data_IF_432296932250
#
_entry.id   IF_432296932250
#
_cell.length_a   1.000
_cell.length_b   1.000
_cell.length_c   1.000
_cell.angle_alpha   90.00
_cell.angle_beta   90.00
_cell.angle_gamma   90.00
#
_symmetry.space_group_name_H-M   'P 1'
#
loop_
_entity.id
_entity.type
_entity.pdbx_description
1 polymer ?
#
# COMPACT_ATOMS: atom_id res chain seq x y z
N UNK A 1 -20.68 48.70 4.07
CA UNK A 1 -20.74 47.21 5.11
C UNK A 1 -20.10 46.29 4.10
N UNK A 2 -19.56 46.03 4.03
CA UNK A 2 -18.95 45.02 2.95
C UNK A 2 -18.04 43.99 3.81
N UNK A 3 -18.56 42.89 3.56
CA UNK A 3 -17.72 40.96 4.51
C UNK A 3 -17.60 40.77 3.49
N UNK A 4 -15.63 41.22 4.00
CA UNK A 4 -14.73 40.13 3.09
C UNK A 4 -15.37 38.88 3.02
N UNK A 5 -15.05 38.10 2.43
CA UNK A 5 -15.21 36.33 1.99
C UNK A 5 -14.04 35.50 2.69
N UNK A 6 -14.95 34.29 3.45
CA UNK A 6 -14.05 33.30 4.42
C UNK A 6 -13.66 32.48 2.77
N UNK A 7 -12.29 32.71 2.67
CA UNK A 7 -11.33 32.06 2.28
C UNK A 7 -11.43 30.65 2.94
N UNK A 8 -12.23 29.53 2.55
CA UNK A 8 -12.23 27.97 2.29
C UNK A 8 -10.88 27.52 2.22
N UNK A 9 -9.84 27.65 3.33
CA UNK A 9 -8.41 26.92 3.23
C UNK A 9 -8.93 25.86 3.70
N UNK A 10 -9.56 24.82 2.85
CA UNK A 10 -9.87 23.46 2.86
C UNK A 10 -8.35 22.93 2.83
N UNK A 11 -7.72 22.41 3.06
CA UNK A 11 -6.85 21.46 2.88
C UNK A 11 -6.90 20.59 1.71
N UNK A 12 -5.89 20.75 0.69
CA UNK A 12 -5.87 19.81 -0.22
C UNK A 12 -5.67 18.34 -0.15
N UNK A 13 -6.03 17.02 -0.52
CA UNK A 13 -6.43 15.72 -0.02
C UNK A 13 -4.61 15.48 -0.12
N UNK A 14 -4.11 15.76 -0.70
CA UNK A 14 -2.28 15.74 -0.56
C UNK A 14 -2.27 15.78 1.14
N UNK A 15 -2.91 17.04 2.22
CA UNK A 15 -2.36 17.25 3.46
C UNK A 15 -2.77 16.70 3.98
N UNK A 16 -3.87 15.44 4.02
CA UNK A 16 -4.37 14.48 5.08
C UNK A 16 -3.66 13.14 5.26
N UNK A 17 -2.06 12.97 4.57
CA UNK A 17 -1.70 11.75 4.42
C UNK A 17 -0.17 11.63 5.57
N UNK A 18 -0.27 10.95 7.05
CA UNK A 18 0.33 10.87 7.64
C UNK A 18 1.99 10.62 6.90
N UNK A 19 2.00 9.51 5.98
CA UNK A 19 3.15 9.11 5.29
C UNK A 19 3.15 9.11 4.00
N UNK A 20 4.39 9.32 3.56
CA UNK A 20 4.81 9.13 1.98
C UNK A 20 4.41 8.00 1.19
N UNK A 21 3.97 7.83 0.19
CA UNK A 21 3.61 7.13 -0.91
C UNK A 21 4.39 6.87 -2.19
N UNK A 22 5.40 5.82 -1.67
CA UNK A 22 6.41 5.76 -2.70
C UNK A 22 5.78 4.53 -3.82
N UNK A 23 6.06 5.11 -5.09
CA UNK A 23 5.70 3.74 -6.16
C UNK A 23 6.52 2.54 -6.23
N UNK A 24 5.78 1.59 -6.31
CA UNK A 24 6.27 0.14 -6.33
C UNK A 24 5.57 -0.61 -6.97
N UNK A 25 6.22 -1.19 -8.00
CA UNK A 25 5.63 -2.22 -8.73
C UNK A 25 5.72 -3.43 -9.24
N UNK A 26 5.01 -4.32 -8.17
CA UNK A 26 5.21 -5.57 -7.68
C UNK A 26 4.19 -6.55 -7.56
N UNK A 27 4.25 -7.49 -8.07
CA UNK A 27 3.26 -8.69 -8.23
C UNK A 27 2.76 -8.96 -6.68
N UNK A 28 1.64 -9.46 -6.67
CA UNK A 28 1.03 -9.43 -4.98
C UNK A 28 0.01 -10.65 -5.17
N UNK A 29 -0.54 -10.91 -4.14
CA UNK A 29 -1.51 -12.10 -4.03
C UNK A 29 -2.17 -11.41 -2.83
N UNK A 30 -3.65 -11.24 -2.91
CA UNK A 30 -4.42 -10.97 -1.75
C UNK A 30 -5.20 -12.34 -1.31
N UNK A 31 -5.50 -12.41 -0.40
CA UNK A 31 -5.91 -13.46 0.62
C UNK A 31 -7.38 -13.42 1.39
N UNK A 32 -8.69 -13.32 0.94
CA UNK A 32 -9.55 -13.00 2.00
C UNK A 32 -10.63 -14.52 1.84
N UNK A 33 -10.61 -14.86 3.66
CA UNK A 33 -10.75 -16.40 3.48
C UNK A 33 -10.28 -17.95 2.93
N UNK A 34 -10.95 -18.21 1.97
CA UNK A 34 -10.47 -19.27 0.96
C UNK A 34 -10.32 -19.13 -0.45
N UNK A 35 -10.28 -17.58 -0.72
CA UNK A 35 -10.68 -16.99 -2.02
C UNK A 35 -9.29 -15.78 -2.24
N UNK A 36 -8.46 -15.98 -3.42
CA UNK A 36 -7.28 -15.35 -3.82
C UNK A 36 -7.89 -14.67 -4.85
N UNK A 37 -6.30 -13.62 -5.13
CA UNK A 37 -6.65 -12.41 -6.24
C UNK A 37 -5.31 -11.98 -6.13
N UNK A 38 -5.30 -12.20 -7.39
CA UNK A 38 -3.90 -11.75 -8.25
C UNK A 38 -4.19 -9.87 -8.41
N UNK A 39 -2.40 -9.42 -8.09
CA UNK A 39 -2.70 -7.94 -7.90
C UNK A 39 -1.60 -7.36 -8.20
N UNK A 40 -1.19 -6.33 -9.11
CA UNK A 40 -0.57 -5.17 -9.20
C UNK A 40 -0.40 -4.19 -7.60
N UNK A 41 0.85 -4.15 -6.82
CA UNK A 41 1.43 -2.92 -6.22
C UNK A 41 1.51 -1.97 -7.26
N UNK A 42 1.54 -0.60 -6.88
CA UNK A 42 1.20 0.59 -7.44
C UNK A 42 1.98 1.58 -6.52
N UNK A 43 1.69 1.35 -5.41
CA UNK A 43 2.58 2.51 -4.72
C UNK A 43 2.27 1.91 -2.77
N UNK A 44 3.25 2.20 -1.89
CA UNK A 44 3.33 1.33 -0.70
C UNK A 44 4.06 2.92 0.46
N UNK A 45 3.44 2.59 1.53
CA UNK A 45 3.87 3.31 2.29
C UNK A 45 3.86 2.64 3.47
N UNK A 46 4.20 3.35 5.24
CA UNK A 46 4.39 2.43 6.44
C UNK A 46 3.16 2.03 6.48
N UNK A 47 2.25 2.29 6.31
CA UNK A 47 0.94 1.90 6.70
C UNK A 47 -0.24 1.49 5.66
N UNK A 48 -0.01 1.96 4.42
CA UNK A 48 -0.53 1.33 3.03
C UNK A 48 -0.07 1.51 1.90
N UNK A 49 -1.34 0.20 1.43
CA UNK A 49 -0.84 0.15 -0.16
C UNK A 49 -1.55 0.56 -1.40
N UNK A 50 -1.80 0.49 -2.30
CA UNK A 50 -2.40 0.87 -3.37
C UNK A 50 -2.42 -0.46 -4.36
N UNK A 51 -3.25 -0.99 -4.53
CA UNK A 51 -3.41 -1.99 -5.60
C UNK A 51 -4.04 -2.16 -6.65
N UNK A 52 -4.06 -2.49 -8.05
CA UNK A 52 -5.06 -2.88 -8.96
C UNK A 52 -5.04 -4.24 -9.25
N UNK A 53 -6.39 -4.82 -8.93
CA UNK A 53 -6.94 -6.08 -9.23
C UNK A 53 -6.71 -6.37 -10.65
N UNK A 54 -6.59 -7.88 -11.02
CA UNK A 54 -6.21 -8.67 -12.01
C UNK A 54 -7.64 -9.23 -12.73
N UNK A 55 -8.19 -9.38 -11.70
CA UNK A 55 -9.95 -10.24 -12.22
C UNK A 55 -10.78 -9.49 -11.09
N UNK A 56 -12.02 -9.62 -11.61
CA UNK A 56 -13.38 -9.02 -10.94
C UNK A 56 -13.21 -9.82 -9.40
N UNK A 57 -13.89 -9.15 -8.43
CA UNK A 57 -13.55 -9.34 -6.98
C UNK A 57 -14.99 -8.95 -6.84
N UNK A 58 -15.76 -9.37 -5.28
CA UNK A 58 -16.73 -9.07 -4.71
C UNK A 58 -16.38 -8.21 -3.43
N UNK A 59 -14.89 -8.20 -2.81
CA UNK A 59 -14.51 -7.00 -1.99
C UNK A 59 -14.83 -5.65 -2.03
N UNK A 60 -15.16 -5.59 -0.45
CA UNK A 60 -15.54 -4.87 0.04
C UNK A 60 -14.88 -3.67 1.13
N UNK A 61 -14.97 -2.15 1.35
CA UNK A 61 -14.40 -1.48 2.17
C UNK A 61 -14.34 -2.52 3.86
N UNK A 62 -14.06 -2.58 3.96
CA UNK A 62 -13.66 -2.81 5.73
C UNK A 62 -13.45 -4.35 5.72
N UNK A 63 -13.36 -4.89 4.97
CA UNK A 63 -13.06 -6.49 4.89
C UNK A 63 -11.46 -6.39 5.14
N UNK A 64 -11.20 -7.67 6.27
CA UNK A 64 -9.84 -8.07 6.34
C UNK A 64 -9.24 -9.02 5.79
N UNK A 65 -8.32 -8.49 4.62
CA UNK A 65 -7.43 -9.37 3.89
C UNK A 65 -5.64 -9.64 4.99
N UNK A 66 -5.46 -10.69 3.62
CA UNK A 66 -4.34 -10.36 3.84
C UNK A 66 -3.42 -10.53 2.45
N UNK A 67 -2.12 -10.01 2.15
CA UNK A 67 -1.62 -9.59 0.88
C UNK A 67 0.08 -9.92 1.08
N UNK A 68 0.26 -10.73 0.28
CA UNK A 68 2.08 -11.15 0.28
C UNK A 68 2.16 -10.34 -1.39
N UNK A 69 3.35 -9.72 -0.61
CA UNK A 69 3.77 -9.12 -2.17
C UNK A 69 5.14 -9.46 -2.08
N UNK A 70 5.52 -9.89 -3.93
CA UNK A 70 6.34 -10.90 -4.30
C UNK A 70 7.53 -9.86 -4.70
N UNK A 71 8.75 -9.87 -3.99
CA UNK A 71 10.08 -9.26 -4.10
C UNK A 71 10.92 -9.74 -4.79
N UNK A 72 10.92 -10.96 -5.58
CA UNK A 72 11.44 -11.92 -6.43
C UNK A 72 12.94 -10.98 -7.84
N UNK A 73 11.89 -9.89 -8.39
CA UNK A 73 12.15 -8.91 -9.00
C UNK A 73 12.86 -7.49 -8.44
N UNK A 74 13.46 -7.77 -7.43
CA UNK A 74 13.81 -6.76 -6.48
C UNK A 74 14.92 -7.27 -5.41
N UNK A 75 15.89 -7.80 -6.30
CA UNK A 75 17.19 -8.49 -5.22
C UNK A 75 17.91 -7.67 -4.37
N UNK A 76 17.88 -6.31 -4.49
CA UNK A 76 18.27 -5.09 -3.72
C UNK A 76 17.66 -5.02 -2.24
N UNK A 77 16.98 -6.45 -2.26
CA UNK A 77 16.11 -5.45 -1.38
C UNK A 77 15.40 -6.53 -0.55
N UNK A 78 16.35 -7.70 -0.78
CA UNK A 78 16.21 -8.85 0.05
C UNK A 78 17.57 -9.14 0.87
N UNK A 79 17.85 -8.14 1.36
CA UNK A 79 19.16 -8.64 2.19
C UNK A 79 19.01 -9.38 3.38
N UNK A 80 17.50 -10.02 3.85
CA UNK A 80 17.39 -10.73 4.98
C UNK A 80 17.13 -12.21 3.80
N UNK A 81 17.39 -12.52 2.68
CA UNK A 81 16.95 -13.58 2.28
C UNK A 81 15.39 -14.17 1.93
N UNK A 82 14.45 -13.13 2.77
CA UNK A 82 13.09 -13.30 2.29
C UNK A 82 12.87 -12.96 1.06
N UNK A 83 11.60 -13.41 0.27
CA UNK A 83 11.71 -12.65 -1.46
C UNK A 83 10.01 -11.96 -1.31
N UNK A 84 9.44 -12.77 -0.08
CA UNK A 84 7.80 -11.84 -0.08
C UNK A 84 7.60 -10.71 0.95
N UNK A 85 6.74 -9.81 1.21
CA UNK A 85 6.69 -9.13 2.17
C UNK A 85 4.87 -9.17 2.51
N UNK A 86 5.17 -10.07 3.71
CA UNK A 86 3.21 -10.05 4.40
C UNK A 86 2.92 -9.46 4.92
N UNK A 87 1.99 -8.88 4.89
CA UNK A 87 0.70 -8.11 5.35
C UNK A 87 -0.38 -8.52 5.53
N UNK A 88 -1.12 -7.76 6.83
CA UNK A 88 -2.36 -8.39 6.88
C UNK A 88 -3.28 -6.62 7.22
N UNK A 89 -4.34 -6.58 7.06
CA UNK A 89 -5.18 -5.34 6.98
C UNK A 89 -6.74 -5.36 6.53
N UNK A 90 -7.12 -4.29 6.65
CA UNK A 90 -8.15 -3.81 5.75
C UNK A 90 -8.60 -2.78 4.92
N UNK A 91 -9.34 -3.18 4.22
CA UNK A 91 -9.43 -2.08 2.86
C UNK A 91 -10.41 -0.70 3.64
N UNK A 92 -9.02 0.18 2.70
CA UNK A 92 -9.60 1.64 3.52
C UNK A 92 -10.57 2.28 2.72
N UNK A 93 -10.36 1.96 1.21
CA UNK A 93 -11.50 2.39 -0.37
C UNK A 93 -11.52 1.29 -1.06
N UNK A 94 -12.26 1.59 -2.12
CA UNK A 94 -12.25 0.54 -2.96
C UNK A 94 -13.15 0.96 -4.41
N UNK A 95 -12.37 1.42 -5.78
CA UNK A 95 -12.83 1.99 -6.94
C UNK A 95 -12.44 1.32 -7.84
N UNK A 96 -13.69 0.59 -8.84
CA UNK A 96 -12.95 -0.14 -9.61
C UNK A 96 -12.03 -1.02 -9.13
N UNK A 97 -11.21 -1.85 -10.20
CA UNK A 97 -9.79 -2.91 -9.70
C UNK A 97 -9.31 -1.52 -8.88
N UNK A 98 -9.38 -0.87 -8.12
CA UNK A 98 -7.95 -0.12 -7.73
C UNK A 98 -8.83 -0.46 -6.13
N UNK A 99 -7.93 -0.66 -5.16
CA UNK A 99 -8.11 -0.65 -4.14
C UNK A 99 -7.13 -0.38 -3.05
N UNK A 100 -7.15 0.34 -1.69
CA UNK A 100 -6.44 1.03 -0.72
C UNK A 100 -6.53 0.37 0.14
N UNK A 101 -5.78 -0.13 0.83
CA UNK A 101 -5.63 -1.32 1.63
C UNK A 101 -4.75 -0.41 2.91
N UNK A 102 -5.57 -0.46 4.35
CA UNK A 102 -4.55 0.01 5.44
C UNK A 102 -3.96 -1.36 5.90
N UNK A 103 -2.68 -1.69 6.24
CA UNK A 103 -1.99 -2.98 6.91
C UNK A 103 -0.91 -2.45 8.12
N UNK A 104 -0.58 -4.12 8.77
CA UNK A 104 0.10 -3.61 9.52
C UNK A 104 1.28 -5.23 8.79
N UNK A 105 2.49 -5.12 8.97
CA UNK A 105 3.74 -6.28 9.10
C UNK A 105 2.67 -7.43 9.65
N UNK A 106 2.76 -8.62 9.11
CA UNK A 106 2.47 -9.79 9.82
C UNK A 106 3.75 -10.19 11.02
N UNK A 107 4.75 -9.73 10.74
CA UNK A 107 6.09 -10.08 11.07
C UNK A 107 7.06 -9.14 11.97
N UNK A 108 7.55 -9.66 12.44
CA UNK A 108 8.72 -8.66 13.25
C UNK A 108 9.84 -8.57 12.09
N UNK A 109 9.95 -9.76 11.32
CA UNK A 109 10.82 -9.79 9.63
C UNK A 109 9.91 -8.79 8.83
N UNK A 110 8.60 -9.24 8.57
CA UNK A 110 8.16 -8.22 8.07
C UNK A 110 8.28 -7.03 7.78
N UNK A 111 8.10 -6.62 9.43
CA UNK A 111 8.25 -4.82 9.16
C UNK A 111 9.57 -4.61 9.24
N UNK A 112 10.67 -5.25 9.35
CA UNK A 112 12.04 -4.85 9.13
C UNK A 112 11.98 -5.34 7.75
N UNK A 113 11.81 -6.05 6.94
CA UNK A 113 11.87 -5.71 5.74
C UNK A 113 11.25 -4.87 5.10
N UNK A 114 9.84 -4.09 5.66
CA UNK A 114 9.12 -3.02 5.15
C UNK A 114 9.82 -1.59 4.98
N UNK A 115 10.29 -1.95 6.33
CA UNK A 115 10.83 -0.24 6.52
C UNK A 115 12.32 -0.07 5.98
N UNK A 116 13.30 -1.35 5.60
CA UNK A 116 14.34 -1.48 4.33
C UNK A 116 14.00 -0.77 3.19
N UNK A 117 12.81 -1.70 2.34
CA UNK A 117 11.89 -1.43 1.61
C UNK A 117 11.58 0.01 1.48
N UNK A 118 11.26 0.57 2.19
CA UNK A 118 10.74 1.79 2.24
C UNK A 118 11.55 3.11 2.26
N UNK A 119 13.12 2.55 3.39
CA UNK A 119 14.09 3.24 3.11
C UNK A 119 15.09 3.64 1.67
N UNK A 120 14.82 2.23 0.95
CA UNK A 120 15.30 2.11 -0.51
C UNK A 120 15.15 2.52 -1.61
N UNK A 121 13.40 2.58 -1.36
CA UNK A 121 12.42 3.62 -2.47
C UNK A 121 12.74 4.94 -2.30
N UNK A 122 12.52 5.61 -0.92
CA UNK A 122 13.09 7.13 -0.96
C UNK A 122 14.01 7.67 -1.01
N UNK A 123 15.11 6.38 -1.19
CA UNK A 123 16.54 7.02 -1.64
C UNK A 123 16.67 7.13 -3.18
N UNK A 124 15.90 6.36 -3.93
CA UNK A 124 15.47 6.18 -5.14
C UNK A 124 14.74 7.56 -5.96
N UNK A 125 14.31 8.36 -5.10
CA UNK A 125 13.49 9.30 -5.51
C UNK A 125 13.57 10.28 -5.56
N UNK A 126 14.81 10.51 -4.66
CA UNK A 126 15.59 11.70 -4.37
C UNK A 126 16.85 12.25 -5.82
N UNK A 127 16.94 11.39 -6.53
CA UNK A 127 17.80 10.86 -7.65
C UNK A 127 17.29 11.98 -8.60
#
# INVERSE_FOLDING_TARGET
>A
MNTLEHEDNQPSPEDRRQYPRLPLRAYAQMQYSSKGWEAHLLDISASGIKLGLLSEHLLRKGDALRVHVMLDDFPAFTHSGKKSLHLHGRLAHVRDHILGLEFQPDTPADKNLLDELLTQLSAQESR
#
